data_IF_268450728121
#
_entry.id   IF_268450728121
#
_cell.length_a   1.000
_cell.length_b   1.000
_cell.length_c   1.000
_cell.angle_alpha   90.00
_cell.angle_beta   90.00
_cell.angle_gamma   90.00
#
_symmetry.space_group_name_H-M   'P 1'
#
loop_
_entity.id
_entity.type
_entity.pdbx_description
1 polymer ?
#
# COMPACT_ATOMS: atom_id res chain seq x y z
N UNK A 1 13.27 -18.04 -12.85
CA UNK A 1 14.01 -17.57 -11.22
C UNK A 1 14.36 -16.41 -11.40
N UNK A 2 13.33 -15.35 -11.09
CA UNK A 2 14.00 -14.20 -10.75
C UNK A 2 14.46 -13.93 -9.62
N UNK A 3 15.54 -13.86 -9.14
CA UNK A 3 16.47 -13.63 -8.04
C UNK A 3 15.76 -12.15 -7.59
N UNK A 4 15.28 -11.80 -6.65
CA UNK A 4 14.81 -10.36 -6.13
C UNK A 4 15.84 -9.96 -5.40
N UNK A 5 16.35 -8.61 -6.15
CA UNK A 5 17.55 -8.06 -5.91
C UNK A 5 17.31 -6.41 -4.89
N UNK A 6 16.40 -6.26 -4.70
CA UNK A 6 15.68 -5.23 -3.95
C UNK A 6 15.69 -5.35 -2.36
N UNK A 7 16.42 -5.89 -1.57
CA UNK A 7 16.61 -5.29 -0.27
C UNK A 7 16.93 -3.91 0.26
N UNK A 8 15.95 -2.78 0.24
CA UNK A 8 15.47 -2.62 1.51
C UNK A 8 13.33 -2.26 1.06
N UNK A 9 13.05 -2.51 2.04
CA UNK A 9 11.50 -1.93 1.72
C UNK A 9 10.76 -0.76 2.76
N UNK A 10 10.38 0.34 1.81
CA UNK A 10 9.93 1.42 2.44
C UNK A 10 8.41 1.42 2.40
N UNK A 11 7.99 1.74 3.85
CA UNK A 11 6.40 1.92 4.09
C UNK A 11 6.10 3.33 4.68
N UNK A 12 5.12 3.42 3.42
CA UNK A 12 4.38 4.80 3.70
C UNK A 12 3.09 4.77 4.37
N UNK A 13 2.53 5.27 5.58
CA UNK A 13 1.10 5.65 5.56
C UNK A 13 1.11 6.55 5.90
N UNK A 14 0.26 7.50 5.51
CA UNK A 14 -0.39 8.72 5.61
C UNK A 14 -2.20 8.84 5.60
N UNK A 15 -2.23 10.25 6.40
CA UNK A 15 -3.41 11.04 6.89
C UNK A 15 -3.87 11.82 5.99
N UNK A 16 -3.09 12.03 4.14
CA UNK A 16 -3.63 12.66 2.87
C UNK A 16 -2.92 12.23 1.83
N UNK A 17 -3.46 12.14 0.80
CA UNK A 17 -3.04 11.54 -0.67
C UNK A 17 -1.68 11.62 -1.54
N UNK A 18 -1.04 13.07 -0.80
CA UNK A 18 0.13 13.25 -1.78
C UNK A 18 1.16 12.18 -2.07
N UNK A 19 1.34 11.75 -0.64
CA UNK A 19 2.37 10.48 -0.88
C UNK A 19 1.88 9.50 -1.20
N UNK A 20 0.77 8.99 -1.25
CA UNK A 20 0.69 7.52 -2.31
C UNK A 20 0.09 8.32 -3.64
N UNK A 21 0.63 9.30 -4.19
CA UNK A 21 0.49 9.56 -5.56
C UNK A 21 1.76 8.50 -6.31
N UNK A 22 0.93 7.92 -7.97
CA UNK A 22 2.29 7.22 -8.30
C UNK A 22 3.38 7.83 -9.01
N UNK A 23 3.64 8.87 -8.85
CA UNK A 23 5.15 9.47 -9.19
C UNK A 23 6.14 9.88 -7.70
N UNK A 24 5.48 9.97 -6.72
CA UNK A 24 5.57 10.02 -5.22
C UNK A 24 6.79 8.33 -5.22
N UNK A 25 5.74 7.00 -5.53
CA UNK A 25 5.55 5.26 -5.29
C UNK A 25 6.53 5.30 -5.90
N UNK A 26 6.95 5.72 -6.98
CA UNK A 26 7.32 5.37 -8.27
C UNK A 26 9.18 5.93 -8.24
N UNK A 27 9.70 6.88 -7.55
CA UNK A 27 10.56 7.71 -7.50
C UNK A 27 11.18 6.92 -5.83
N UNK A 28 9.97 6.80 -4.82
CA UNK A 28 10.42 5.60 -3.53
C UNK A 28 10.79 4.60 -3.95
N UNK A 29 10.67 3.90 -5.21
CA UNK A 29 11.04 2.54 -5.70
C UNK A 29 12.20 2.51 -6.32
N UNK A 30 13.16 3.41 -6.23
CA UNK A 30 14.26 3.89 -6.73
C UNK A 30 15.18 3.04 -5.89
N UNK A 31 15.83 1.46 -6.42
CA UNK A 31 16.46 0.42 -5.66
C UNK A 31 16.03 0.40 -4.54
N UNK A 32 14.57 0.15 -4.38
CA UNK A 32 14.28 -0.26 -2.77
C UNK A 32 12.27 -0.96 -3.56
N UNK A 33 11.71 -1.50 -2.87
CA UNK A 33 10.09 -1.76 -2.67
C UNK A 33 9.37 -0.82 -1.73
N UNK A 34 8.57 -0.08 -2.38
CA UNK A 34 7.44 1.05 -1.89
C UNK A 34 5.86 0.59 -1.51
N UNK A 35 5.84 0.02 -0.39
CA UNK A 35 4.24 0.02 0.14
C UNK A 35 3.87 1.26 0.84
N UNK A 36 2.29 1.60 0.16
CA UNK A 36 1.57 2.41 0.41
C UNK A 36 0.21 2.34 0.89
N UNK A 37 0.01 2.36 2.24
CA UNK A 37 -1.55 2.18 2.62
C UNK A 37 -2.29 3.61 2.79
N UNK A 38 -3.39 4.15 2.48
CA UNK A 38 -3.54 5.49 2.64
C UNK A 38 -5.39 4.93 2.46
N UNK A 39 -5.71 5.63 3.77
CA UNK A 39 -7.44 6.08 3.29
C UNK A 39 -8.33 7.62 3.71
N UNK A 40 -9.28 7.65 4.12
CA UNK A 40 -9.59 9.07 4.54
C UNK A 40 -10.87 8.39 4.96
N UNK A 41 -11.79 9.69 5.81
CA UNK A 41 -13.21 9.59 6.13
C UNK A 41 -13.72 9.93 5.57
N UNK A 42 -13.64 9.91 4.33
CA UNK A 42 -14.52 9.96 3.33
C UNK A 42 -14.67 8.23 1.98
N UNK A 43 -14.44 7.36 2.91
CA UNK A 43 -14.06 6.21 2.70
C UNK A 43 -13.20 5.86 0.73
N UNK A 44 -12.36 6.74 0.72
CA UNK A 44 -11.57 6.90 -0.34
C UNK A 44 -10.36 5.95 0.10
N UNK A 45 -9.70 4.86 -0.11
CA UNK A 45 -8.57 3.78 0.38
C UNK A 45 -8.05 3.75 -1.33
N UNK A 46 -6.72 3.35 -0.46
CA UNK A 46 -5.65 2.89 -1.67
C UNK A 46 -4.69 2.27 -0.78
N UNK A 47 -4.23 0.72 -1.37
CA UNK A 47 -3.19 -0.49 -1.42
C UNK A 47 -2.54 -0.16 -2.79
N UNK A 48 -1.12 0.39 -2.26
CA UNK A 48 0.03 0.66 -3.85
C UNK A 48 1.33 -0.45 -3.22
N UNK A 49 1.79 -0.58 -4.22
CA UNK A 49 3.11 -1.37 -4.31
C UNK A 49 3.70 -1.17 -5.48
N UNK A 50 4.96 -0.11 -5.60
CA UNK A 50 6.08 0.34 -6.75
C UNK A 50 7.65 0.01 -6.45
N UNK A 51 8.09 -0.76 -7.41
CA UNK A 51 9.57 -1.26 -7.70
C UNK A 51 9.93 -1.00 -9.15
N UNK A 52 11.46 -0.84 -8.84
CA UNK A 52 12.48 -0.31 -10.17
C UNK A 52 11.69 0.84 -10.76
N UNK A 53 11.10 1.98 -10.21
CA UNK A 53 10.77 3.19 -10.99
C UNK A 53 8.95 2.90 -11.42
N UNK A 54 8.61 1.62 -11.59
CA UNK A 54 7.21 1.61 -11.59
C UNK A 54 6.36 1.56 -10.16
N UNK A 55 4.90 2.03 -11.23
CA UNK A 55 4.28 1.39 -10.03
C UNK A 55 2.82 0.07 -10.85
N UNK A 56 3.68 -1.01 -10.02
CA UNK A 56 3.16 -2.30 -9.91
C UNK A 56 1.61 -2.12 -9.99
N UNK A 57 0.84 -2.23 -8.41
CA UNK A 57 -0.26 -2.24 -8.36
C UNK A 57 -1.11 -1.39 -7.42
N UNK A 58 -1.63 -1.17 -7.63
CA UNK A 58 -3.56 -0.53 -6.64
C UNK A 58 -4.10 -0.83 -6.86
N UNK A 59 -4.79 -0.79 -5.40
CA UNK A 59 -6.05 -1.76 -4.84
C UNK A 59 -6.72 -0.63 -3.89
N UNK A 60 -8.13 -0.63 -4.45
CA UNK A 60 -9.40 0.14 -3.66
C UNK A 60 -9.55 -1.64 -3.12
N UNK A 61 -9.69 -1.27 -1.59
CA UNK A 61 -9.97 -2.23 -0.58
C UNK A 61 -11.56 -2.40 -0.88
N UNK A 62 -12.38 -1.57 -1.20
CA UNK A 62 -14.00 -1.77 -1.56
C UNK A 62 -14.44 -2.19 -2.98
N UNK A 63 -13.19 -2.41 -3.30
CA UNK A 63 -13.65 -2.95 -5.36
C UNK A 63 -12.03 -3.80 -5.29
N UNK A 64 -11.29 -4.89 -4.95
CA UNK A 64 -10.03 -4.95 -5.20
C UNK A 64 -9.68 -5.47 -6.20
N UNK A 65 -11.11 -6.43 -7.27
CA UNK A 65 -10.98 -6.81 -8.20
C UNK A 65 -10.50 -8.23 -8.52
N UNK A 66 -10.37 -9.36 -8.88
CA UNK A 66 -9.25 -10.32 -8.91
C UNK A 66 -8.08 -10.47 -9.77
N UNK A 67 -7.03 -11.33 -8.88
CA UNK A 67 -5.76 -11.14 -9.67
C UNK A 67 -5.94 -11.20 -10.96
N UNK A 68 -6.14 -11.82 -11.77
CA UNK A 68 -6.24 -11.64 -13.81
C UNK A 68 -6.90 -10.57 -13.72
N UNK A 69 -6.85 -9.24 -12.93
CA UNK A 69 -7.31 -8.16 -13.26
C UNK A 69 -5.80 -7.02 -13.38
N UNK A 70 -5.18 -7.36 -12.52
CA UNK A 70 -3.97 -7.02 -12.26
C UNK A 70 -3.08 -7.23 -12.90
N UNK A 71 -2.54 -6.65 -14.06
CA UNK A 71 -1.63 -7.02 -15.12
C UNK A 71 0.03 -6.90 -14.38
N UNK A 72 1.01 -8.24 -14.68
CA UNK A 72 1.83 -8.21 -14.10
C UNK A 72 2.10 -8.81 -12.81
N UNK A 73 1.23 -9.29 -12.17
CA UNK A 73 1.28 -9.63 -10.54
C UNK A 73 1.89 -10.66 -10.46
N UNK A 74 1.40 -11.72 -11.51
CA UNK A 74 2.32 -12.89 -11.35
C UNK A 74 3.98 -12.80 -11.69
N UNK A 75 4.77 -11.75 -12.10
CA UNK A 75 5.78 -11.36 -11.68
C UNK A 75 6.48 -10.89 -10.21
N UNK A 76 5.15 -10.98 -9.38
CA UNK A 76 5.48 -11.09 -7.83
C UNK A 76 4.43 -11.45 -6.85
N UNK A 77 5.36 -12.75 -6.72
CA UNK A 77 4.13 -13.95 -5.61
C UNK A 77 4.16 -13.37 -4.59
N UNK A 78 4.83 -12.41 -3.95
CA UNK A 78 4.41 -11.46 -2.65
C UNK A 78 2.90 -10.66 -2.68
N UNK A 79 2.57 -10.47 -4.26
CA UNK A 79 1.85 -9.55 -4.09
C UNK A 79 0.10 -10.46 -4.38
N UNK A 80 0.32 -11.79 -4.73
CA UNK A 80 -0.98 -12.85 -4.46
C UNK A 80 -0.84 -12.98 -3.08
N UNK A 81 -0.68 -12.11 -1.98
CA UNK A 81 -1.40 -11.74 -1.00
C UNK A 81 -1.95 -10.77 -0.87
N UNK A 82 -1.13 -9.62 -1.78
CA UNK A 82 -2.46 -8.53 -1.73
C UNK A 82 -3.88 -8.77 -2.02
N UNK A 83 -3.78 -9.49 -3.41
CA UNK A 83 -5.20 -9.69 -3.97
C UNK A 83 -5.88 -11.12 -3.37
N UNK A 84 -5.54 -11.77 -2.33
CA UNK A 84 -6.27 -12.77 -1.92
C UNK A 84 -6.64 -12.59 -0.15
N UNK A 85 -6.57 -11.33 0.11
CA UNK A 85 -6.69 -11.15 1.31
C UNK A 85 -7.82 -10.15 1.09
N UNK A 86 -8.15 -9.27 -0.06
CA UNK A 86 -9.22 -8.54 0.01
C UNK A 86 -10.48 -9.21 -1.11
N UNK A 87 -11.46 -10.14 -0.54
CA UNK A 87 -12.83 -10.31 -0.82
C UNK A 87 -13.59 -8.90 -1.64
N UNK A 88 -14.17 -9.27 -2.15
CA UNK A 88 -15.97 -8.17 -3.12
C UNK A 88 -16.32 -7.70 -2.01
N UNK A 89 -17.39 -6.50 -1.32
CA UNK A 89 -18.30 -6.24 -0.85
C UNK A 89 -19.41 -6.40 -0.32
N UNK A 90 -19.78 -7.80 -1.67
CA UNK A 90 -20.90 -8.47 -1.37
C UNK A 90 -20.52 -9.73 -0.37
N UNK A 91 -19.30 -10.13 -0.32
CA UNK A 91 -18.63 -11.19 0.16
C UNK A 91 -18.28 -10.70 1.56
N UNK A 92 -18.14 -9.79 1.96
CA UNK A 92 -17.96 -8.96 3.68
C UNK A 92 -18.85 -9.07 4.94
N UNK A 93 -18.77 -10.14 5.85
CA UNK A 93 -19.36 -9.81 7.19
C UNK A 93 -19.56 -8.52 7.61
N UNK A 94 -20.17 -8.43 8.35
CA UNK A 94 -20.23 -6.46 9.24
C UNK A 94 -18.72 -6.86 10.10
N UNK A 95 -17.69 -7.37 10.46
CA UNK A 95 -17.13 -7.51 11.38
C UNK A 95 -15.64 -7.08 10.40
N UNK A 96 -15.55 -7.03 8.62
CA UNK A 96 -14.40 -6.87 7.78
C UNK A 96 -13.70 -5.82 8.30
N UNK A 97 -12.57 -6.04 8.62
CA UNK A 97 -11.53 -4.64 8.78
C UNK A 97 -10.75 -4.19 7.95
N UNK A 98 -11.19 -3.58 6.66
CA UNK A 98 -10.81 -3.76 5.72
C UNK A 98 -9.32 -2.58 5.64
N UNK A 99 -9.14 -2.62 6.96
CA UNK A 99 -8.05 -1.52 7.35
C UNK A 99 -7.01 -2.37 7.86
N UNK A 100 -7.38 -2.83 8.98
CA UNK A 100 -6.58 -4.13 9.27
C UNK A 100 -5.85 -5.09 8.22
N UNK A 101 -7.02 -5.37 7.21
CA UNK A 101 -6.25 -6.53 5.75
C UNK A 101 -5.52 -5.50 5.22
N UNK A 102 -5.56 -3.84 4.64
CA UNK A 102 -4.18 -3.67 4.36
C UNK A 102 -2.82 -3.38 4.91
N UNK A 103 -2.97 -3.69 6.60
CA UNK A 103 -1.73 -3.63 7.47
C UNK A 103 -1.25 -5.28 7.45
N UNK A 104 -1.94 -6.16 7.53
CA UNK A 104 -1.61 -7.42 7.64
C UNK A 104 -0.87 -8.10 6.33
N UNK A 105 -1.34 -7.40 5.16
CA UNK A 105 -1.16 -7.73 3.70
C UNK A 105 0.83 -6.92 3.75
N UNK A 106 0.78 -5.74 4.25
CA UNK A 106 2.14 -5.31 4.04
C UNK A 106 3.01 -5.88 5.22
N UNK A 107 2.52 -6.41 6.56
CA UNK A 107 3.36 -6.74 7.29
C UNK A 107 3.62 -8.26 6.90
N UNK A 108 2.91 -9.42 6.04
CA UNK A 108 3.41 -10.27 5.28
C UNK A 108 4.28 -10.10 4.56
N UNK A 109 4.00 -9.19 3.71
CA UNK A 109 4.86 -8.84 2.35
C UNK A 109 6.57 -8.44 3.10
N UNK A 110 6.41 -7.66 3.54
CA UNK A 110 7.52 -7.04 4.38
C UNK A 110 8.60 -8.25 5.01
N UNK A 111 7.31 -8.23 6.18
CA UNK A 111 8.14 -8.82 7.72
C UNK A 111 8.09 -8.37 8.31
N UNK A 112 7.55 -7.04 8.44
CA UNK A 112 7.35 -6.00 9.24
C UNK A 112 5.84 -6.48 10.24
N UNK A 113 6.52 -5.43 11.49
CA UNK A 113 5.13 -6.05 13.08
C UNK A 113 4.66 -4.89 12.62
N UNK A 114 3.36 -4.67 11.95
CA UNK A 114 2.07 -3.40 12.16
C UNK A 114 0.39 -3.70 12.91
N UNK A 115 1.78 -3.80 14.05
CA UNK A 115 0.08 -3.95 15.54
C UNK A 115 -0.65 -2.69 15.45
N UNK A 116 -1.55 -2.50 16.25
CA UNK A 116 -2.23 -1.95 17.15
C UNK A 116 -1.11 -1.05 18.26
N UNK A 117 -0.45 -1.47 18.71
CA UNK A 117 1.05 -1.25 19.41
C UNK A 117 2.07 -0.24 19.34
N UNK A 118 2.42 -0.85 17.49
CA UNK A 118 3.16 -0.09 16.25
C UNK A 118 2.40 1.15 16.12
N UNK A 119 1.14 1.15 15.49
CA UNK A 119 0.72 2.15 15.48
C UNK A 119 0.66 3.43 16.25
N UNK A 120 0.85 3.02 17.82
CA UNK A 120 0.51 4.69 18.63
C UNK A 120 2.11 5.00 18.57
N UNK A 121 3.00 4.38 18.65
CA UNK A 121 4.18 4.65 18.82
C UNK A 121 4.89 6.10 18.02
N UNK A 122 5.51 6.92 18.33
CA UNK A 122 6.42 7.97 17.48
C UNK A 122 7.01 7.36 16.21
N UNK A 123 6.69 7.39 14.98
CA UNK A 123 7.27 6.85 13.63
C UNK A 123 7.76 8.47 12.88
N UNK A 124 9.00 7.99 12.66
CA UNK A 124 9.72 8.91 11.58
C UNK A 124 8.51 9.55 10.36
N UNK A 125 8.18 10.71 10.43
CA UNK A 125 7.47 11.73 9.47
C UNK A 125 8.35 12.68 9.15
N UNK A 126 7.50 13.00 7.46
CA UNK A 126 8.10 14.18 6.80
C UNK A 126 6.75 15.31 6.37
N UNK A 127 6.61 16.20 7.29
CA UNK A 127 6.05 17.10 6.85
C UNK A 127 6.30 17.98 5.26
N UNK A 128 5.36 17.71 4.54
CA UNK A 128 5.30 18.23 3.10
C UNK A 128 4.67 19.45 3.41
N UNK A 129 4.83 20.92 3.27
CA UNK A 129 4.10 21.73 3.47
C UNK A 129 3.68 22.04 1.76
N UNK A 130 2.48 22.81 1.75
CA UNK A 130 2.23 23.15 0.37
C UNK A 130 2.03 24.44 0.38
N UNK A 131 2.94 25.21 -0.73
CA UNK A 131 3.11 26.89 -0.62
C UNK A 131 1.78 27.38 -0.77
N UNK A 132 1.99 28.93 0.19
CA UNK A 132 0.48 29.09 0.74
C UNK A 132 0.13 29.55 -1.16
N UNK A 133 -1.56 29.42 -1.23
CA UNK A 133 -2.06 29.58 -2.14
C UNK A 133 -1.54 31.30 -2.79
N UNK A 134 -0.83 31.98 -3.65
CA UNK A 134 -1.16 33.07 -3.83
C UNK A 134 -2.28 33.55 -4.15
N UNK A 135 -3.03 34.55 -2.93
CA UNK A 135 -4.17 35.39 -3.61
C UNK A 135 -4.22 36.30 -4.54
#
# INVERSE_FOLDING_TARGET
>A
MLVDWCDPATMLLEQDYLGSTPAVLQRLSQGARAYSAWWNVNAHNRLSFAAGNELILTIDAFGPGRPEDHAGIDQWPELQAMTDFFVDFEERDQHYDWQAAMLAVIDQTTGARLTGEWLKRPHPYITVRMPDAAH
#
